data_IF_723742669502
#
_entry.id   IF_723742669502
#
_cell.length_a   1.000
_cell.length_b   1.000
_cell.length_c   1.000
_cell.angle_alpha   90.00
_cell.angle_beta   90.00
_cell.angle_gamma   90.00
#
_symmetry.space_group_name_H-M   'P 1'
#
loop_
_entity.id
_entity.type
_entity.pdbx_description
1 polymer ?
#
# COMPACT_ATOMS: atom_id res chain seq x y z
N UNK A 1 9.82 -26.99 32.39
CA UNK A 1 10.07 -25.89 32.44
C UNK A 1 9.31 -25.41 30.74
N UNK A 2 8.74 -24.88 30.69
CA UNK A 2 8.15 -24.22 29.37
C UNK A 2 9.90 -23.05 28.91
N UNK A 3 10.14 -23.22 27.79
CA UNK A 3 11.00 -22.33 27.33
C UNK A 3 10.33 -21.36 27.02
N UNK A 4 10.91 -19.94 27.70
CA UNK A 4 10.78 -18.34 27.34
C UNK A 4 10.79 -17.98 25.69
N UNK A 5 9.87 -17.84 24.76
CA UNK A 5 9.93 -17.57 23.74
C UNK A 5 10.76 -16.53 23.53
N UNK A 6 11.60 -16.14 22.51
CA UNK A 6 12.36 -15.37 21.80
C UNK A 6 11.42 -14.11 21.93
N UNK A 7 12.28 -13.24 22.69
CA UNK A 7 11.07 -11.32 22.73
C UNK A 7 12.42 -10.57 21.90
N UNK A 8 11.57 -9.97 20.75
CA UNK A 8 12.21 -8.87 20.23
C UNK A 8 12.77 -7.50 20.88
N UNK A 9 13.96 -7.21 21.01
CA UNK A 9 14.50 -5.98 21.46
C UNK A 9 14.30 -4.78 20.44
N UNK A 10 13.34 -3.81 20.76
CA UNK A 10 13.19 -2.82 19.81
C UNK A 10 14.40 -1.70 20.17
N UNK A 11 15.13 -1.66 21.28
CA UNK A 11 16.36 -1.17 20.99
C UNK A 11 17.23 -1.78 20.41
N UNK A 12 17.09 -2.74 19.52
CA UNK A 12 18.30 -3.38 18.61
C UNK A 12 17.64 -3.53 17.11
N UNK A 13 18.79 -3.97 15.76
CA UNK A 13 18.32 -3.69 14.73
C UNK A 13 17.42 -5.04 14.81
N UNK A 14 16.26 -4.84 14.14
CA UNK A 14 15.08 -5.67 13.98
C UNK A 14 15.35 -6.87 12.96
N UNK A 15 15.76 -6.84 12.16
CA UNK A 15 16.04 -7.74 10.82
C UNK A 15 16.43 -9.08 11.42
N UNK A 16 17.89 -9.46 12.05
CA UNK A 16 18.02 -10.86 12.65
C UNK A 16 17.66 -10.90 13.57
N UNK A 17 16.67 -10.15 14.32
CA UNK A 17 15.72 -10.83 15.57
C UNK A 17 14.61 -11.88 15.02
N UNK A 18 13.74 -11.11 13.89
CA UNK A 18 12.44 -11.56 13.99
C UNK A 18 12.78 -13.06 13.51
N UNK A 19 13.03 -13.45 12.80
CA UNK A 19 13.35 -15.27 12.22
C UNK A 19 13.44 -15.92 13.63
N UNK A 20 13.74 -15.25 14.76
CA UNK A 20 13.82 -16.39 16.10
C UNK A 20 12.53 -16.26 16.79
N UNK A 21 11.49 -15.71 16.60
CA UNK A 21 9.92 -15.73 16.85
C UNK A 21 9.51 -16.87 16.17
N UNK A 22 9.56 -17.76 15.16
CA UNK A 22 8.94 -19.17 14.68
C UNK A 22 7.52 -18.97 14.64
N UNK A 23 6.94 -19.66 15.23
CA UNK A 23 5.16 -19.76 14.92
C UNK A 23 4.64 -18.71 15.88
N UNK A 24 5.35 -17.90 16.35
CA UNK A 24 5.50 -16.30 17.34
C UNK A 24 5.07 -14.89 16.17
N UNK A 25 5.88 -15.49 14.81
CA UNK A 25 5.97 -14.65 14.28
C UNK A 25 4.87 -13.74 13.50
N UNK A 26 3.76 -14.04 13.01
CA UNK A 26 2.07 -14.13 12.57
C UNK A 26 1.60 -13.30 13.24
N UNK A 27 1.80 -13.66 14.66
CA UNK A 27 0.61 -13.10 15.67
C UNK A 27 1.48 -11.43 16.01
N UNK A 28 3.02 -11.48 15.84
CA UNK A 28 3.52 -10.51 16.35
C UNK A 28 3.95 -9.46 15.17
N UNK A 29 4.12 -9.35 14.57
CA UNK A 29 4.08 -8.84 12.98
C UNK A 29 2.89 -7.79 12.84
N UNK A 30 2.06 -8.70 12.84
CA UNK A 30 0.44 -8.11 12.90
C UNK A 30 0.16 -6.97 13.97
N UNK A 31 1.12 -7.17 15.33
CA UNK A 31 1.14 -5.95 16.53
C UNK A 31 1.87 -4.88 16.06
N UNK A 32 0.92 -3.28 16.09
CA UNK A 32 1.24 -1.88 15.42
C UNK A 32 2.17 -1.58 16.47
N UNK A 33 3.34 -1.34 15.93
CA UNK A 33 4.57 -1.42 17.18
C UNK A 33 4.05 0.68 16.76
N UNK A 34 3.62 1.75 17.93
CA UNK A 34 3.71 2.60 17.64
C UNK A 34 4.57 3.57 18.61
N UNK A 35 5.76 4.08 17.87
CA UNK A 35 6.71 4.87 17.63
C UNK A 35 6.93 6.32 16.94
N UNK A 36 7.98 6.63 17.37
CA UNK A 36 8.13 8.60 16.64
C UNK A 36 8.92 8.44 15.26
N UNK A 37 9.92 7.47 15.38
CA UNK A 37 10.90 7.23 14.29
C UNK A 37 10.64 5.87 14.02
N UNK A 38 10.18 5.14 14.42
CA UNK A 38 10.17 3.54 13.82
C UNK A 38 11.38 2.63 14.62
N UNK A 39 11.28 1.67 14.80
CA UNK A 39 12.11 0.91 15.51
C UNK A 39 12.89 0.43 14.36
N UNK A 40 14.78 0.60 14.49
CA UNK A 40 16.09 0.38 13.24
C UNK A 40 15.76 -1.24 12.94
N UNK A 41 16.03 -1.61 12.02
CA UNK A 41 16.22 -2.52 10.95
C UNK A 41 17.73 -3.16 10.89
N UNK A 42 18.60 -2.18 10.40
CA UNK A 42 19.75 -2.26 10.20
C UNK A 42 20.88 -1.97 11.25
N UNK A 43 21.74 -2.98 11.64
CA UNK A 43 23.06 -2.28 12.21
C UNK A 43 23.76 -1.10 11.38
N UNK A 44 24.06 -1.77 10.33
CA UNK A 44 24.59 -0.80 9.19
C UNK A 44 24.16 0.49 9.31
N UNK A 45 24.65 2.05 9.05
CA UNK A 45 24.14 3.03 8.46
C UNK A 45 23.55 3.18 7.15
N UNK A 46 24.50 2.27 5.84
CA UNK A 46 23.94 2.62 4.48
C UNK A 46 22.85 1.71 4.30
N UNK A 47 22.79 0.47 5.45
CA UNK A 47 21.82 -0.45 4.95
C UNK A 47 20.23 0.11 5.83
N UNK A 48 20.44 0.84 6.44
CA UNK A 48 19.24 1.82 7.20
C UNK A 48 18.72 2.92 6.75
N UNK A 49 19.57 3.84 5.89
CA UNK A 49 19.48 4.53 5.36
C UNK A 49 18.40 4.51 3.88
N UNK A 50 19.16 3.12 3.19
CA UNK A 50 17.73 2.48 2.20
C UNK A 50 16.74 1.77 2.64
N UNK A 51 16.11 1.72 3.93
CA UNK A 51 15.32 1.45 4.43
C UNK A 51 14.27 2.86 4.75
N UNK A 52 14.35 3.95 4.50
CA UNK A 52 13.80 5.16 4.99
C UNK A 52 13.30 5.89 3.48
N UNK A 53 12.40 5.15 3.43
CA UNK A 53 12.11 6.23 2.42
C UNK A 53 10.76 7.23 2.79
N UNK A 54 11.05 8.27 2.65
CA UNK A 54 10.07 9.97 2.76
C UNK A 54 9.05 9.95 1.52
N UNK A 55 8.15 10.44 2.07
CA UNK A 55 6.89 10.07 1.43
C UNK A 55 6.30 10.96 -0.07
N UNK A 56 7.45 12.04 -0.20
CA UNK A 56 7.74 12.59 -1.37
C UNK A 56 8.35 11.63 -2.54
N UNK A 57 9.20 10.81 -1.92
CA UNK A 57 10.65 9.97 -3.10
C UNK A 57 9.47 9.04 -4.25
N UNK A 58 8.25 9.18 -3.99
CA UNK A 58 7.48 8.56 -5.04
C UNK A 58 6.79 9.14 -6.03
N UNK A 59 5.98 10.23 -5.44
CA UNK A 59 5.90 11.21 -6.44
C UNK A 59 6.66 12.29 -7.27
N UNK A 60 8.07 12.09 -6.82
CA UNK A 60 9.48 12.72 -7.53
C UNK A 60 9.76 12.20 -8.41
N UNK A 61 10.14 10.41 -8.49
CA UNK A 61 10.53 10.01 -9.15
C UNK A 61 9.82 9.65 -9.95
N UNK A 62 8.74 9.13 -9.46
CA UNK A 62 7.64 8.22 -10.82
C UNK A 62 6.63 9.49 -11.16
N UNK A 63 6.21 10.78 -11.32
CA UNK A 63 5.93 11.27 -11.97
C UNK A 63 6.35 11.91 -13.39
N UNK A 64 7.74 12.12 -13.18
CA UNK A 64 8.60 12.31 -14.00
C UNK A 64 8.35 11.01 -15.44
N UNK A 65 8.03 9.91 -14.61
CA UNK A 65 8.05 8.33 -15.65
C UNK A 65 7.11 8.55 -16.77
N UNK A 66 5.82 8.68 -15.64
CA UNK A 66 4.58 8.88 -16.20
C UNK A 66 4.20 9.70 -16.95
N UNK A 67 4.58 10.85 -16.68
CA UNK A 67 4.79 12.18 -17.88
C UNK A 67 5.44 11.50 -18.96
N UNK A 68 6.49 11.28 -18.53
CA UNK A 68 7.42 10.96 -20.19
C UNK A 68 6.85 9.42 -20.85
N UNK A 69 6.21 8.16 -20.07
CA UNK A 69 5.53 7.43 -20.89
C UNK A 69 4.21 8.42 -22.06
N UNK A 70 3.54 8.73 -21.12
CA UNK A 70 2.30 9.53 -21.58
C UNK A 70 2.66 10.79 -22.70
N UNK A 71 3.22 11.15 -22.97
CA UNK A 71 4.17 11.99 -23.89
C UNK A 71 4.72 11.54 -25.29
N UNK A 72 5.22 9.88 -25.08
CA UNK A 72 5.38 9.19 -25.82
C UNK A 72 4.14 8.97 -26.64
N UNK A 73 3.34 8.15 -25.58
CA UNK A 73 2.24 7.78 -26.24
C UNK A 73 1.50 8.70 -26.94
N UNK A 74 1.08 10.14 -26.63
CA UNK A 74 0.51 11.38 -27.47
C UNK A 74 1.57 11.34 -28.91
N UNK A 75 3.07 10.96 -28.89
CA UNK A 75 3.80 11.62 -29.94
C UNK A 75 3.17 10.48 -31.06
N UNK A 76 3.23 9.62 -30.58
CA UNK A 76 2.97 8.27 -31.33
C UNK A 76 1.18 8.26 -32.09
N UNK A 77 0.54 8.96 -31.59
CA UNK A 77 -0.95 9.15 -32.44
C UNK A 77 -1.70 8.19 -32.42
N UNK A 78 -2.49 8.50 -31.77
CA UNK A 78 -4.02 7.42 -32.10
C UNK A 78 -4.73 8.50 -32.03
N UNK A 79 -5.38 7.30 -33.48
CA UNK A 79 -6.34 7.89 -34.29
C UNK A 79 -7.45 7.18 -34.46
N UNK A 80 -8.45 7.49 -33.67
CA UNK A 80 -10.42 7.12 -33.68
C UNK A 80 -10.51 5.41 -33.86
N UNK A 81 -11.71 4.92 -33.98
CA UNK A 81 -12.98 4.55 -32.89
C UNK A 81 -13.03 3.19 -32.66
N UNK A 82 -14.05 2.45 -31.72
CA UNK A 82 -15.05 1.19 -31.91
C UNK A 82 -13.89 -0.32 -31.40
N UNK A 83 -13.98 -0.25 -30.25
CA UNK A 83 -14.19 -1.53 -29.68
C UNK A 83 -13.46 -2.87 -29.82
N UNK A 84 -13.51 -3.33 -31.52
CA UNK A 84 -12.61 -4.44 -31.94
C UNK A 84 -11.48 -4.72 -31.45
N UNK A 85 -10.72 -4.00 -32.10
CA UNK A 85 -8.79 -3.62 -31.71
C UNK A 85 -8.64 -4.32 -29.56
N UNK A 86 -9.84 -4.26 -29.15
CA UNK A 86 -9.54 -5.04 -27.91
C UNK A 86 -9.19 -6.14 -27.62
N UNK A 87 -8.75 -7.17 -28.35
CA UNK A 87 -8.04 -8.32 -28.40
C UNK A 87 -6.53 -8.37 -29.00
N UNK A 88 -6.23 -7.08 -29.52
CA UNK A 88 -4.92 -6.67 -29.90
C UNK A 88 -4.38 -6.21 -29.24
N UNK A 89 -5.33 -5.39 -28.11
CA UNK A 89 -5.45 -4.06 -26.98
C UNK A 89 -4.47 -4.21 -26.17
N UNK A 90 -4.36 -5.12 -25.84
CA UNK A 90 -3.44 -5.65 -24.52
C UNK A 90 -1.69 -4.91 -24.42
N UNK A 91 -1.03 -4.99 -25.37
CA UNK A 91 0.84 -4.77 -25.51
C UNK A 91 0.75 -4.56 -27.05
N UNK A 92 0.32 -3.23 -28.09
CA UNK A 92 0.78 -2.94 -29.04
C UNK A 92 2.29 -1.81 -28.37
N UNK A 93 3.08 -2.05 -29.08
CA UNK A 93 4.11 -0.23 -28.85
C UNK A 93 3.59 1.13 -28.59
N UNK A 94 2.26 1.08 -29.82
CA UNK A 94 1.25 1.90 -29.10
C UNK A 94 0.45 2.30 -28.04
N UNK A 95 0.03 1.53 -27.53
CA UNK A 95 -0.77 1.39 -26.48
C UNK A 95 -0.05 1.06 -25.41
N UNK A 96 1.11 0.45 -25.11
CA UNK A 96 2.10 -0.01 -24.10
C UNK A 96 2.49 1.11 -22.94
N UNK A 97 2.71 2.35 -23.56
CA UNK A 97 3.30 3.17 -23.03
C UNK A 97 1.97 3.89 -22.58
N UNK A 98 0.63 4.12 -22.95
CA UNK A 98 -0.40 4.86 -22.08
C UNK A 98 -0.47 3.64 -20.77
N UNK A 99 -0.52 2.28 -20.91
CA UNK A 99 -1.22 1.72 -20.41
C UNK A 99 -0.20 1.60 -19.19
N UNK A 100 1.26 1.29 -19.41
CA UNK A 100 1.84 1.85 -18.21
C UNK A 100 2.23 3.15 -17.57
N UNK A 101 1.91 4.19 -18.09
CA UNK A 101 1.87 5.55 -17.49
C UNK A 101 0.58 5.95 -16.86
N UNK A 102 -0.54 5.10 -16.90
CA UNK A 102 -1.81 5.19 -16.00
C UNK A 102 -1.98 4.06 -15.32
N UNK A 103 -0.98 2.62 -15.20
CA UNK A 103 -1.00 1.90 -13.83
C UNK A 103 0.07 2.36 -13.09
N UNK A 104 1.42 2.77 -13.29
CA UNK A 104 1.96 3.57 -12.45
C UNK A 104 1.51 4.90 -12.23
N UNK A 105 0.52 5.75 -12.74
CA UNK A 105 0.04 7.11 -12.01
C UNK A 105 -0.82 6.32 -10.93
N UNK A 106 -1.43 5.15 -11.53
CA UNK A 106 -2.30 4.61 -10.11
C UNK A 106 -1.68 4.21 -8.86
N UNK A 107 -0.55 3.74 -8.92
CA UNK A 107 0.25 3.45 -7.96
C UNK A 107 0.48 4.09 -7.12
N UNK A 108 0.79 5.63 -8.09
CA UNK A 108 1.68 6.90 -7.11
C UNK A 108 0.24 7.25 -6.54
N UNK A 109 -0.57 7.42 -7.10
CA UNK A 109 -1.66 8.01 -6.12
C UNK A 109 -2.26 6.70 -5.00
N UNK A 110 -2.08 5.44 -5.28
CA UNK A 110 -2.47 4.47 -4.06
C UNK A 110 -1.18 4.66 -3.09
N UNK A 111 -0.22 4.81 -3.34
CA UNK A 111 1.06 5.01 -2.22
C UNK A 111 0.82 6.48 -1.53
N UNK A 112 0.54 7.40 -2.13
CA UNK A 112 0.55 8.66 -1.58
C UNK A 112 -0.78 8.64 -0.90
N UNK A 113 -1.99 7.96 -1.16
CA UNK A 113 -3.43 7.65 -0.67
C UNK A 113 -3.32 7.09 1.12
N UNK A 114 -2.52 6.14 0.81
CA UNK A 114 -1.81 5.24 2.04
C UNK A 114 -1.13 6.08 2.98
N UNK A 115 -0.24 7.00 2.02
CA UNK A 115 0.56 7.63 3.18
C UNK A 115 0.10 8.82 3.68
N UNK A 116 -1.30 9.21 3.48
CA UNK A 116 -2.03 10.10 3.72
C UNK A 116 -2.96 9.64 4.48
N UNK A 117 -3.71 8.48 4.52
CA UNK A 117 -4.69 7.86 5.16
C UNK A 117 -4.02 7.64 7.11
N UNK A 118 -2.52 7.38 6.77
CA UNK A 118 -2.14 7.33 8.57
C UNK A 118 -1.68 8.56 9.13
N UNK A 119 -1.36 9.40 7.92
CA UNK A 119 -0.69 10.93 8.18
C UNK A 119 -1.92 11.68 9.07
N UNK A 120 -2.53 12.63 7.57
CA UNK A 120 -3.23 13.36 7.22
C UNK A 120 -4.65 13.51 8.10
N UNK A 121 -5.12 14.77 8.48
CA UNK A 121 -6.02 14.62 9.35
C UNK A 121 -7.47 15.37 8.01
N UNK A 122 -7.91 14.42 7.10
CA UNK A 122 -8.93 14.32 6.05
C UNK A 122 -10.63 15.54 6.76
N UNK A 123 -10.34 16.51 6.30
CA UNK A 123 -11.75 17.67 6.46
C UNK A 123 -13.00 16.95 5.85
N UNK A 124 -12.90 16.21 4.33
CA UNK A 124 -13.72 15.70 3.60
C UNK A 124 -14.57 14.64 4.25
N UNK A 125 -15.39 14.33 3.42
CA UNK A 125 -16.38 12.95 4.11
C UNK A 125 -15.61 11.65 3.39
N UNK A 126 -15.09 11.70 2.21
CA UNK A 126 -14.84 10.89 1.36
C UNK A 126 -13.03 10.14 2.17
N UNK A 127 -12.44 11.29 2.33
CA UNK A 127 -10.88 10.60 2.53
C UNK A 127 -11.36 10.56 4.47
N UNK A 128 -12.32 11.13 5.18
CA UNK A 128 -12.46 10.45 6.57
C UNK A 128 -12.96 9.08 6.43
N UNK A 129 -13.70 8.90 5.42
CA UNK A 129 -14.10 7.66 5.36
C UNK A 129 -13.44 6.28 5.27
N UNK A 130 -12.20 6.56 4.38
CA UNK A 130 -11.20 6.01 3.80
C UNK A 130 -10.07 5.89 4.87
N UNK A 131 -10.08 6.82 5.53
CA UNK A 131 -9.00 6.84 7.08
C UNK A 131 -9.79 5.88 7.60
N UNK A 132 -10.65 6.29 7.94
CA UNK A 132 -11.54 4.60 9.50
C UNK A 132 -11.53 3.79 8.53
N UNK A 133 -11.80 3.46 7.65
CA UNK A 133 -11.77 2.03 6.76
C UNK A 133 -10.66 1.52 7.10
N UNK A 134 -9.62 1.77 6.62
CA UNK A 134 -7.79 1.63 6.40
C UNK A 134 -7.56 1.89 8.02
N UNK A 135 -7.83 2.66 8.82
CA UNK A 135 -7.62 1.77 10.30
C UNK A 135 -8.47 0.57 10.86
N UNK A 136 -9.34 0.53 10.30
CA UNK A 136 -10.16 -0.81 11.34
C UNK A 136 -9.05 -2.09 10.76
N UNK A 137 -8.92 -1.60 8.75
CA UNK A 137 -7.97 -2.58 9.00
C UNK A 137 -6.63 -3.48 9.93
N UNK A 138 -5.99 -1.77 9.79
CA UNK A 138 -4.64 -2.46 11.18
C UNK A 138 -5.18 -2.61 12.09
N UNK A 139 -6.37 -1.82 12.91
CA UNK A 139 -6.22 -1.85 14.18
C UNK A 139 -7.87 -2.99 14.45
N UNK A 140 -8.43 -3.61 13.87
CA UNK A 140 -9.69 -4.16 14.76
C UNK A 140 -9.48 -5.35 13.62
N UNK A 141 -9.70 -5.41 12.65
CA UNK A 141 -9.69 -6.92 11.68
C UNK A 141 -9.24 -6.67 10.41
N UNK A 142 -7.93 -7.42 10.32
CA UNK A 142 -6.37 -7.26 9.29
C UNK A 142 -7.00 -8.62 8.35
N UNK A 143 -7.95 -9.29 8.51
CA UNK A 143 -8.30 -9.97 7.38
C UNK A 143 -9.14 -9.70 6.46
N UNK A 144 -9.61 -8.34 6.81
CA UNK A 144 -10.49 -7.85 5.72
C UNK A 144 -10.13 -6.01 5.49
N UNK A 145 -10.80 -5.68 4.74
CA UNK A 145 -10.18 -4.45 4.00
C UNK A 145 -9.12 -4.09 3.87
N UNK A 146 -8.72 -4.41 2.37
CA UNK A 146 -7.90 -4.63 2.08
C UNK A 146 -7.46 -3.59 1.28
N UNK A 147 -8.53 -2.80 0.43
CA UNK A 147 -8.50 -1.81 -0.51
C UNK A 147 -7.98 -0.36 0.29
N UNK A 148 -7.03 0.00 -0.53
CA UNK A 148 -6.94 1.41 0.37
C UNK A 148 -7.44 2.74 -0.70
N UNK A 149 -7.07 2.74 -1.50
CA UNK A 149 -7.81 3.93 -2.81
C UNK A 149 -9.24 3.91 -2.67
N UNK A 150 -10.38 2.98 -2.84
CA UNK A 150 -11.57 2.32 -2.54
C UNK A 150 -11.77 0.88 -2.13
N UNK A 151 -13.16 1.04 -1.43
CA UNK A 151 -13.60 -0.74 -1.38
C UNK A 151 -14.13 -1.61 -2.04
N UNK A 152 -14.06 -0.69 -3.44
CA UNK A 152 -14.84 -1.80 -4.76
C UNK A 152 -14.73 -2.99 -4.62
N UNK A 153 -13.47 -3.55 -4.52
CA UNK A 153 -12.83 -4.84 -5.00
C UNK A 153 -13.14 -5.35 -3.52
N UNK A 154 -13.15 -4.94 -2.26
CA UNK A 154 -13.62 -5.83 -1.31
C UNK A 154 -15.27 -5.86 -1.25
N UNK A 155 -15.83 -5.33 -1.91
CA UNK A 155 -17.39 -5.51 -2.06
C UNK A 155 -17.43 -6.81 -3.15
N UNK A 156 -16.98 -6.73 -4.04
CA UNK A 156 -16.71 -7.80 -5.01
C UNK A 156 -16.18 -9.01 -4.62
N UNK A 157 -15.26 -9.21 -3.78
CA UNK A 157 -14.71 -10.33 -3.37
C UNK A 157 -15.24 -10.88 -2.43
N UNK A 158 -16.06 -9.98 -1.12
CA UNK A 158 -16.55 -10.55 0.11
C UNK A 158 -15.55 -9.82 1.07
N UNK A 159 -14.99 -9.01 1.09
CA UNK A 159 -13.38 -8.50 2.24
C UNK A 159 -13.98 -7.54 2.67
N UNK A 160 -15.20 -6.78 2.67
CA UNK A 160 -15.63 -5.91 3.15
C UNK A 160 -15.56 -6.13 4.73
N UNK A 161 -14.96 -4.89 5.70
CA UNK A 161 -15.49 -5.22 7.30
C UNK A 161 -16.91 -5.41 7.75
N UNK A 162 -17.27 -5.91 8.72
CA UNK A 162 -18.92 -5.74 9.18
C UNK A 162 -18.59 -4.47 9.73
N UNK A 163 -20.27 -4.34 9.50
CA UNK A 163 -20.19 -2.63 10.22
C UNK A 163 -20.64 -3.15 11.54
N UNK A 164 -20.40 -2.11 12.42
CA UNK A 164 -20.28 -2.20 14.46
C UNK A 164 -21.36 -3.13 14.61
N UNK A 165 -22.89 -2.39 14.04
CA UNK A 165 -24.05 -3.26 14.33
C UNK A 165 -24.47 -4.92 14.14
N UNK A 166 -23.77 -5.26 12.37
CA UNK A 166 -23.38 -6.57 12.66
C UNK A 166 -22.43 -7.69 13.58
N UNK A 167 -21.66 -6.75 14.46
CA UNK A 167 -21.01 -7.14 15.21
C UNK A 167 -21.14 -7.53 16.82
N UNK A 168 -22.54 -6.77 16.53
CA UNK A 168 -23.52 -6.72 18.14
C UNK A 168 -24.36 -7.91 18.05
N UNK A 169 -24.60 -8.63 16.75
CA UNK A 169 -25.88 -9.33 16.50
C UNK A 169 -25.34 -10.40 16.55
N UNK A 170 -24.20 -10.76 16.89
CA UNK A 170 -23.16 -12.54 16.52
C UNK A 170 -22.85 -12.46 17.97
#
# INVERSE_FOLDING_TARGET
>A
MVAQGFVVDLNKPLVFQVGHLGEAYDEWVHQPIVSREGPRFFANDVMEALTRTVWWVIPTIWIPVVCYFAAMSARLGLVIPEFWNFVKLLSTPTTAPALFAGGLLGYVMYDCTHYYLHHGQPSNEVPKHLKKYHMNHHFRIQDKGYGITSSLWDRVFGTLPPSKEAQKSR
#
